data_IF_137797950049
#
_entry.id   IF_137797950049
#
_cell.length_a   1.000
_cell.length_b   1.000
_cell.length_c   1.000
_cell.angle_alpha   90.00
_cell.angle_beta   90.00
_cell.angle_gamma   90.00
#
_symmetry.space_group_name_H-M   'P 1'
#
loop_
_entity.id
_entity.type
_entity.pdbx_description
1 polymer ?
#
# COMPACT_ATOMS: atom_id res chain seq x y z
N UNK A 1 -23.75 3.94 23.59
CA UNK A 1 -23.00 4.91 22.22
C UNK A 1 -23.49 3.98 21.31
N UNK A 2 -24.57 4.63 20.26
CA UNK A 2 -24.63 3.60 19.47
C UNK A 2 -23.69 3.94 18.05
N UNK A 3 -22.85 3.16 17.45
CA UNK A 3 -22.14 3.20 16.33
C UNK A 3 -23.04 3.70 14.98
N UNK A 4 -23.59 4.61 15.06
CA UNK A 4 -24.32 4.92 13.67
C UNK A 4 -24.23 5.64 12.43
N UNK A 5 -23.77 4.68 11.82
CA UNK A 5 -22.93 5.06 10.43
C UNK A 5 -23.61 6.43 9.77
N UNK A 6 -23.28 7.54 9.13
CA UNK A 6 -24.03 8.38 8.49
C UNK A 6 -24.90 7.50 6.88
N UNK A 7 -26.24 7.94 7.15
CA UNK A 7 -27.19 7.11 5.98
C UNK A 7 -26.90 7.61 4.62
N UNK A 8 -25.68 7.20 4.24
CA UNK A 8 -24.89 7.76 2.80
C UNK A 8 -25.16 7.40 1.68
N UNK A 9 -26.34 6.39 2.11
CA UNK A 9 -26.79 4.84 1.36
C UNK A 9 -25.61 3.91 0.98
N UNK A 10 -25.67 3.45 -0.70
CA UNK A 10 -24.71 2.54 -1.29
C UNK A 10 -22.94 3.22 -1.71
N UNK A 11 -23.29 4.71 -1.58
CA UNK A 11 -21.82 5.05 -1.30
C UNK A 11 -21.06 5.37 -0.33
N UNK A 12 -21.61 5.51 0.72
CA UNK A 12 -21.26 4.92 2.17
C UNK A 12 -21.11 3.89 2.62
N UNK A 13 -21.41 2.83 2.31
CA UNK A 13 -21.09 1.32 1.95
C UNK A 13 -20.23 1.29 1.39
N UNK A 14 -20.12 1.48 0.27
CA UNK A 14 -19.19 1.41 -0.56
C UNK A 14 -17.52 2.05 -0.19
N UNK A 15 -17.88 3.37 0.45
CA UNK A 15 -16.29 4.16 1.23
C UNK A 15 -15.87 3.26 2.16
N UNK A 16 -16.86 2.81 3.25
CA UNK A 16 -16.35 2.01 4.36
C UNK A 16 -15.53 0.33 3.91
N UNK A 17 -16.39 -0.01 3.05
CA UNK A 17 -15.67 -1.19 2.62
C UNK A 17 -14.33 -1.14 1.44
N UNK A 18 -14.35 0.28 0.96
CA UNK A 18 -12.78 0.50 0.37
C UNK A 18 -11.87 0.72 1.41
N UNK A 19 -12.42 1.33 2.48
CA UNK A 19 -11.28 1.71 3.86
C UNK A 19 -10.91 0.71 4.87
N UNK A 20 -11.57 -0.49 4.67
CA UNK A 20 -11.64 -1.79 5.43
C UNK A 20 -10.53 -2.46 4.19
N UNK A 21 -10.88 -2.58 3.15
CA UNK A 21 -9.55 -2.75 1.79
C UNK A 21 -8.59 -2.23 2.41
N UNK A 22 -8.32 -1.46 2.14
CA UNK A 22 -6.91 -0.48 2.09
C UNK A 22 -6.21 -0.55 3.41
N UNK A 23 -6.95 -0.95 4.54
CA UNK A 23 -6.23 -1.01 5.65
C UNK A 23 -5.11 -2.32 5.86
N UNK A 24 -6.74 -3.58 6.04
CA UNK A 24 -5.90 -4.97 5.87
C UNK A 24 -4.79 -5.22 4.64
N UNK A 25 -4.77 -4.18 3.30
CA UNK A 25 -3.28 -4.08 2.32
C UNK A 25 -2.91 -3.93 3.07
N UNK A 26 -2.82 -2.86 3.47
CA UNK A 26 -1.82 -2.14 4.00
C UNK A 26 -1.24 -2.51 5.34
N UNK A 27 -2.08 -3.01 6.25
CA UNK A 27 -1.20 -4.25 7.33
C UNK A 27 -0.71 -5.54 6.92
N UNK A 28 -1.00 -6.07 5.51
CA UNK A 28 -0.39 -7.32 4.76
C UNK A 28 0.94 -6.63 4.78
N UNK A 29 1.11 -5.12 3.97
CA UNK A 29 2.11 -4.36 3.13
C UNK A 29 3.55 -4.53 4.80
N UNK A 30 2.97 -3.63 5.76
CA UNK A 30 3.57 -3.87 6.84
C UNK A 30 4.02 -5.24 7.23
N UNK A 31 3.59 -6.43 7.35
CA UNK A 31 4.09 -7.57 7.87
C UNK A 31 4.87 -8.13 7.24
N UNK A 32 4.60 -8.40 5.89
CA UNK A 32 5.54 -8.92 4.90
C UNK A 32 6.88 -8.19 5.49
N UNK A 33 6.63 -6.63 4.96
CA UNK A 33 8.24 -6.13 4.40
C UNK A 33 8.73 -5.42 5.87
N UNK A 34 7.76 -5.93 7.51
CA UNK A 34 8.39 -6.14 8.27
C UNK A 34 9.59 -7.28 8.51
N UNK A 35 9.11 -8.46 8.45
CA UNK A 35 9.41 -9.38 8.45
C UNK A 35 11.15 -9.62 7.85
N UNK A 36 10.88 -9.09 6.26
CA UNK A 36 11.98 -9.22 5.52
C UNK A 36 12.86 -8.36 6.02
N UNK A 37 12.35 -7.46 6.53
CA UNK A 37 13.59 -6.08 7.28
C UNK A 37 14.59 -7.37 8.45
N UNK A 38 13.61 -7.77 9.19
CA UNK A 38 14.07 -8.30 10.60
C UNK A 38 15.48 -9.43 10.04
N UNK A 39 15.18 -10.33 8.88
CA UNK A 39 15.58 -11.32 8.13
C UNK A 39 17.30 -10.98 7.77
N UNK A 40 16.96 -9.57 7.21
CA UNK A 40 17.84 -9.13 6.64
C UNK A 40 19.08 -8.40 7.67
N UNK A 41 18.74 -7.78 9.01
CA UNK A 41 19.45 -7.06 10.00
C UNK A 41 19.88 -8.20 10.83
N UNK A 42 19.45 -9.33 11.01
CA UNK A 42 19.62 -10.53 11.46
C UNK A 42 21.26 -11.38 10.58
N UNK A 43 21.19 -11.19 9.25
CA UNK A 43 22.13 -11.44 8.75
C UNK A 43 23.12 -10.95 8.46
N UNK A 44 23.14 -9.54 9.38
CA UNK A 44 24.33 -8.37 9.36
C UNK A 44 24.55 -7.45 7.92
N UNK A 45 23.67 -7.49 7.23
CA UNK A 45 23.75 -6.85 6.13
C UNK A 45 22.64 -5.35 6.35
N UNK A 46 22.62 -3.99 5.54
CA UNK A 46 21.98 -3.25 5.18
C UNK A 46 20.69 -3.04 4.74
N UNK A 47 19.61 -3.00 5.69
CA UNK A 47 18.11 -2.91 4.69
C UNK A 47 18.43 -1.80 3.28
N UNK A 48 17.62 -2.48 2.25
CA UNK A 48 17.34 -1.59 1.27
C UNK A 48 16.46 -0.56 1.83
N UNK A 49 16.38 0.81 0.98
CA UNK A 49 16.10 2.27 1.40
C UNK A 49 14.79 2.06 0.42
N UNK A 50 14.49 1.38 -0.08
CA UNK A 50 13.47 1.08 -1.07
C UNK A 50 12.18 0.65 -0.07
N UNK A 51 12.81 -0.23 0.79
CA UNK A 51 11.66 -1.00 1.47
C UNK A 51 11.24 -0.11 2.83
N UNK A 52 12.09 0.36 3.38
CA UNK A 52 12.17 1.86 4.73
C UNK A 52 11.40 2.55 4.44
N UNK A 53 11.67 3.08 2.87
CA UNK A 53 10.56 4.03 2.16
C UNK A 53 9.05 3.74 2.12
N UNK A 54 9.04 2.20 1.79
CA UNK A 54 7.69 1.55 1.82
C UNK A 54 7.76 1.62 2.97
N UNK A 55 7.82 0.66 3.82
CA UNK A 55 7.38 0.72 5.56
C UNK A 55 6.51 1.76 6.20
N UNK A 56 7.67 2.94 5.81
CA UNK A 56 7.19 4.46 6.62
C UNK A 56 5.78 5.15 5.71
N UNK A 57 5.92 5.00 4.43
CA UNK A 57 4.85 5.27 3.42
C UNK A 57 3.42 4.79 4.16
N UNK A 58 3.68 3.17 4.25
CA UNK A 58 2.64 2.26 4.32
C UNK A 58 2.01 2.37 6.14
N UNK A 59 2.64 2.51 6.61
CA UNK A 59 2.48 3.24 8.30
C UNK A 59 1.65 4.41 8.02
N UNK A 60 1.62 5.24 7.69
CA UNK A 60 1.28 6.41 7.94
C UNK A 60 -0.04 6.62 6.93
N UNK A 61 -0.20 5.51 6.06
CA UNK A 61 -1.38 5.63 4.78
C UNK A 61 -2.24 4.84 6.23
N UNK A 62 -1.28 3.99 6.57
CA UNK A 62 -2.55 3.25 7.45
C UNK A 62 -3.01 3.74 9.23
N UNK A 63 -2.96 4.44 9.58
CA UNK A 63 -2.86 5.76 10.18
C UNK A 63 -3.62 6.53 9.82
N UNK A 64 -3.83 7.27 8.62
CA UNK A 64 -4.97 8.06 7.96
C UNK A 64 -5.98 7.13 7.38
N UNK A 65 -5.54 5.79 6.91
CA UNK A 65 -6.94 5.31 6.69
C UNK A 65 -7.98 4.92 8.31
N UNK A 66 -7.09 4.43 9.77
CA UNK A 66 -7.85 4.16 10.69
C UNK A 66 -8.48 5.97 11.27
N UNK A 67 -7.49 6.67 10.82
CA UNK A 67 -8.25 8.26 11.34
C UNK A 67 -9.37 8.32 10.49
N UNK A 68 -9.23 8.23 9.33
CA UNK A 68 -10.73 8.77 8.42
C UNK A 68 -11.48 7.76 8.20
N UNK A 69 -11.35 6.88 8.93
CA UNK A 69 -12.51 5.63 9.22
C UNK A 69 -13.74 6.52 10.34
N UNK A 70 -12.30 6.86 11.47
CA UNK A 70 -13.55 7.11 12.71
C UNK A 70 -14.25 8.91 12.60
N UNK A 71 -13.65 9.27 11.81
CA UNK A 71 -13.72 10.55 11.82
C UNK A 71 -15.31 10.58 10.77
N UNK A 72 -15.46 9.76 10.08
CA UNK A 72 -16.65 8.90 9.52
C UNK A 72 -18.03 9.12 9.82
N UNK A 73 -17.72 7.83 10.97
CA UNK A 73 -18.52 7.16 11.96
C UNK A 73 -18.91 8.95 12.51
N UNK A 74 -18.10 9.58 13.05
CA UNK A 74 -18.34 11.12 13.59
C UNK A 74 -19.10 11.93 12.78
N UNK A 75 -19.44 11.68 11.43
CA UNK A 75 -20.11 12.48 10.68
C UNK A 75 -19.23 14.26 10.00
N UNK A 76 -18.07 13.88 10.79
CA UNK A 76 -17.07 15.20 10.82
C UNK A 76 -16.07 15.29 9.84
N UNK A 77 -16.06 13.99 8.62
CA UNK A 77 -15.60 13.80 8.05
C UNK A 77 -15.04 15.12 6.72
N UNK A 78 -14.13 16.32 6.43
CA UNK A 78 -14.33 16.94 5.34
C UNK A 78 -13.94 15.88 3.79
N UNK A 79 -15.27 15.85 3.47
CA UNK A 79 -15.06 14.50 1.91
C UNK A 79 -13.61 15.31 0.90
N UNK A 80 -14.01 16.77 0.45
CA UNK A 80 -13.08 16.62 -0.77
C UNK A 80 -11.91 17.02 0.17
N UNK A 81 -11.14 17.38 1.53
CA UNK A 81 -9.92 16.98 1.94
C UNK A 81 -9.45 15.76 1.91
N UNK A 82 -10.58 14.61 1.84
CA UNK A 82 -10.49 13.20 2.19
C UNK A 82 -9.93 12.62 0.96
N UNK A 83 -10.50 13.22 -0.19
CA UNK A 83 -10.40 12.94 -1.51
C UNK A 83 -8.97 13.41 -2.29
N UNK A 84 -8.60 14.85 -1.78
CA UNK A 84 -7.41 15.12 -2.22
C UNK A 84 -6.21 14.48 -1.38
N UNK A 85 -6.00 13.72 -0.09
CA UNK A 85 -5.31 13.48 0.50
C UNK A 85 -5.20 11.65 0.03
N UNK A 86 -6.58 11.57 -0.57
CA UNK A 86 -6.48 9.60 -1.33
C UNK A 86 -5.77 9.95 -2.49
N UNK A 87 -5.96 11.04 -3.70
CA UNK A 87 -5.13 11.52 -4.48
C UNK A 87 -3.61 11.16 -4.50
N UNK A 88 -2.97 12.16 -3.33
CA UNK A 88 -2.35 12.17 -2.47
C UNK A 88 -0.92 10.68 -2.02
N UNK A 89 -1.32 10.09 -1.16
CA UNK A 89 -1.66 8.63 -1.32
C UNK A 89 -1.69 7.43 -1.89
N UNK A 90 -2.75 7.93 -3.28
CA UNK A 90 -2.74 7.28 -4.73
C UNK A 90 -1.02 7.51 -5.36
N UNK A 91 -0.57 8.72 -5.42
CA UNK A 91 0.50 9.09 -6.16
C UNK A 91 1.66 8.35 -5.21
N UNK A 92 1.26 8.46 -3.88
CA UNK A 92 2.81 7.74 -2.92
C UNK A 92 2.58 6.17 -3.66
N UNK A 93 1.48 5.52 -3.49
CA UNK A 93 1.54 4.22 -4.38
C UNK A 93 1.62 3.71 -5.43
N UNK A 94 1.73 4.67 -6.28
CA UNK A 94 2.09 4.63 -7.93
C UNK A 94 4.03 4.19 -7.69
N UNK A 95 4.48 5.54 -6.99
CA UNK A 95 5.77 5.48 -6.81
C UNK A 95 6.33 4.61 -5.94
N UNK A 96 5.69 3.61 -4.81
CA UNK A 96 6.09 2.40 -4.56
C UNK A 96 6.06 1.41 -5.25
N UNK A 97 5.07 1.06 -6.09
CA UNK A 97 4.86 0.00 -7.59
C UNK A 97 5.92 -0.07 -8.58
N UNK A 98 5.63 1.57 -9.05
CA UNK A 98 6.81 1.35 -9.77
C UNK A 98 8.16 1.56 -9.33
N UNK A 99 8.83 1.57 -8.03
CA UNK A 99 9.99 1.30 -7.41
C UNK A 99 10.41 -0.24 -7.35
N UNK A 100 9.27 -0.52 -6.56
CA UNK A 100 8.97 -2.63 -6.63
C UNK A 100 9.50 -2.98 -8.04
N UNK A 101 8.86 -2.49 -8.65
CA UNK A 101 7.85 -3.33 -10.10
C UNK A 101 9.29 -3.70 -10.64
N UNK A 102 10.01 -2.17 -11.08
CA UNK A 102 11.09 -2.43 -12.50
C UNK A 102 12.15 -3.66 -12.10
N UNK A 103 12.41 -4.26 -11.03
CA UNK A 103 13.25 -5.87 -10.80
C UNK A 103 12.67 -6.71 -11.08
N UNK A 104 10.97 -6.71 -10.96
CA UNK A 104 10.28 -7.96 -10.41
C UNK A 104 9.50 -8.77 -11.95
N UNK A 105 9.37 -7.34 -12.95
CA UNK A 105 8.45 -7.79 -14.14
C UNK A 105 9.34 -8.54 -14.97
N UNK A 106 10.35 -9.08 -14.51
CA UNK A 106 11.75 -9.30 -15.70
C UNK A 106 12.29 -11.13 -14.30
N UNK A 107 11.68 -10.77 -13.32
CA UNK A 107 12.32 -11.88 -12.50
C UNK A 107 11.39 -13.19 -12.28
N UNK A 108 11.92 -14.37 -12.67
CA UNK A 108 10.52 -15.45 -12.19
C UNK A 108 11.09 -16.42 -11.04
N UNK A 109 9.95 -16.06 -10.20
CA UNK A 109 10.46 -16.67 -8.36
C UNK A 109 10.62 -18.45 -8.78
N UNK A 110 10.38 -18.96 -10.23
CA UNK A 110 10.38 -20.41 -9.80
C UNK A 110 11.73 -21.20 -10.35
N UNK A 111 12.35 -20.16 -10.90
CA UNK A 111 14.02 -20.98 -11.68
C UNK A 111 15.04 -20.38 -10.35
N UNK A 112 14.72 -19.89 -9.28
CA UNK A 112 15.67 -19.43 -7.92
C UNK A 112 15.63 -20.96 -7.31
N UNK A 113 16.78 -21.05 -6.62
CA UNK A 113 16.82 -22.28 -5.57
C UNK A 113 15.93 -22.32 -4.00
N UNK A 114 15.52 -23.97 -4.38
CA UNK A 114 14.63 -23.92 -2.79
C UNK A 114 15.20 -23.97 -2.04
N UNK A 115 14.70 -23.62 -0.35
CA UNK A 115 15.97 -23.95 0.48
C UNK A 115 15.81 -25.45 0.79
N UNK A 116 16.99 -26.10 0.26
CA UNK A 116 17.94 -27.01 0.14
C UNK A 116 18.37 -27.37 1.75
N UNK A 117 18.74 -28.11 2.60
CA UNK A 117 19.12 -29.01 3.71
C UNK A 117 20.50 -28.96 3.42
N UNK A 118 21.57 -28.11 3.97
CA UNK A 118 22.76 -27.63 4.41
C UNK A 118 23.72 -28.53 3.27
N UNK A 119 23.85 -28.46 1.44
CA UNK A 119 24.71 -28.98 0.85
C UNK A 119 24.32 -28.31 -0.55
N UNK A 120 25.20 -27.36 -0.98
CA UNK A 120 25.68 -26.80 -2.11
C UNK A 120 24.95 -25.40 -1.93
N UNK A 121 25.14 -24.32 -1.16
CA UNK A 121 25.77 -23.40 -1.74
C UNK A 121 26.07 -22.83 -2.87
N UNK A 122 25.69 -22.54 -3.80
CA UNK A 122 25.80 -22.01 -5.63
C UNK A 122 26.16 -20.94 -4.89
N UNK A 123 26.81 -20.09 -4.47
CA UNK A 123 26.74 -18.74 -4.68
C UNK A 123 27.29 -18.00 -6.26
N UNK A 124 26.33 -17.45 -6.12
CA UNK A 124 26.16 -16.72 -7.79
C UNK A 124 26.70 -15.26 -7.55
N UNK A 125 28.21 -15.38 -7.04
CA UNK A 125 28.93 -14.49 -7.08
C UNK A 125 28.72 -13.21 -8.39
N UNK A 126 27.73 -12.24 -8.23
CA UNK A 126 27.82 -11.07 -8.92
C UNK A 126 29.03 -10.46 -8.55
N UNK A 127 30.03 -10.42 -8.73
CA UNK A 127 31.04 -9.77 -8.75
C UNK A 127 30.51 -7.97 -8.79
N UNK A 128 31.28 -7.74 -6.99
CA UNK A 128 30.90 -6.51 -6.50
C UNK A 128 31.97 -5.61 -7.14
N UNK A 129 31.36 -4.59 -8.31
CA UNK A 129 32.04 -4.19 -9.15
C UNK A 129 31.49 -2.39 -8.12
N UNK A 130 32.55 -1.49 -8.00
CA UNK A 130 32.50 -0.16 -7.04
C UNK A 130 31.82 0.40 -7.81
N UNK A 131 30.55 0.94 -7.67
CA UNK A 131 29.51 2.16 -8.25
C UNK A 131 29.29 2.43 -6.80
N UNK A 132 29.76 3.93 -6.37
CA UNK A 132 29.24 4.56 -4.78
C UNK A 132 27.87 5.17 -5.94
N UNK A 133 26.86 4.77 -6.49
CA UNK A 133 26.18 5.34 -6.83
C UNK A 133 24.32 4.52 -6.86
N UNK A 134 23.57 5.28 -6.57
CA UNK A 134 22.39 4.50 -6.76
C UNK A 134 22.00 3.02 -7.21
N UNK A 135 23.57 2.81 -8.19
CA UNK A 135 23.51 1.49 -8.76
C UNK A 135 23.82 0.51 -7.93
N UNK A 136 24.94 0.72 -7.07
CA UNK A 136 24.71 -0.51 -5.83
C UNK A 136 24.02 -0.69 -4.67
N UNK A 137 23.28 0.00 -4.22
CA UNK A 137 21.86 -0.29 -3.14
C UNK A 137 20.95 -1.06 -4.54
N UNK A 138 20.62 -0.75 -5.59
CA UNK A 138 19.78 -1.47 -6.20
C UNK A 138 20.33 -2.75 -6.51
N UNK A 139 21.72 -3.02 -6.79
CA UNK A 139 22.30 -4.52 -7.37
C UNK A 139 21.66 -4.98 -5.81
N UNK A 140 21.87 -4.19 -4.41
CA UNK A 140 22.07 -5.24 -3.19
C UNK A 140 20.16 -5.38 -3.09
N UNK A 141 19.62 -4.64 -3.36
CA UNK A 141 18.04 -5.22 -3.48
C UNK A 141 17.92 -6.45 -3.61
N UNK A 142 18.61 -6.18 -5.44
CA UNK A 142 18.14 -7.41 -6.46
C UNK A 142 18.66 -8.53 -6.34
N UNK A 143 20.27 -8.54 -5.50
CA UNK A 143 20.52 -9.44 -4.90
C UNK A 143 19.47 -10.64 -3.87
N UNK A 144 19.16 -9.46 -3.03
CA UNK A 144 18.63 -10.17 -2.27
C UNK A 144 17.11 -10.78 -2.19
N UNK A 145 16.31 -10.19 -3.37
CA UNK A 145 15.43 -10.81 -3.95
C UNK A 145 15.54 -12.17 -4.83
N UNK A 146 16.78 -12.50 -5.12
CA UNK A 146 17.38 -13.34 -5.66
C UNK A 146 18.22 -14.16 -4.87
N UNK A 147 17.98 -14.14 -3.90
CA UNK A 147 18.47 -15.23 -2.54
C UNK A 147 18.25 -16.70 -2.58
N UNK A 148 16.53 -16.61 -2.14
CA UNK A 148 15.78 -17.90 -2.30
C UNK A 148 14.49 -17.68 -2.74
N UNK A 149 13.34 -18.66 -3.16
CA UNK A 149 12.33 -18.83 -3.76
C UNK A 149 11.58 -18.17 -2.87
N UNK A 150 10.94 -18.09 -1.61
CA UNK A 150 9.94 -17.31 -1.02
C UNK A 150 10.10 -15.87 -0.56
N UNK A 151 11.30 -15.03 -0.38
CA UNK A 151 11.51 -14.01 -0.49
C UNK A 151 11.19 -12.98 -1.90
N UNK A 152 11.23 -14.17 -2.99
CA UNK A 152 10.84 -13.61 -4.22
C UNK A 152 9.69 -13.47 -4.20
N UNK A 153 8.71 -14.36 -3.91
CA UNK A 153 7.14 -14.26 -3.16
C UNK A 153 6.83 -13.44 -2.27
N UNK A 154 7.36 -13.16 -1.75
CA UNK A 154 7.11 -12.23 -0.54
C UNK A 154 7.15 -10.95 -1.14
N UNK A 155 8.31 -10.30 -1.74
CA UNK A 155 8.52 -8.90 -2.72
C UNK A 155 7.49 -8.99 -3.89
N UNK A 156 6.97 -10.08 -4.54
CA UNK A 156 6.09 -10.13 -5.32
C UNK A 156 4.62 -9.67 -5.12
N UNK A 157 4.43 -10.70 -3.84
CA UNK A 157 2.43 -10.04 -2.88
C UNK A 157 2.78 -8.47 -2.81
N UNK A 158 3.96 -7.91 -2.09
CA UNK A 158 3.86 -6.67 -1.57
C UNK A 158 3.67 -5.54 -3.00
N UNK A 159 4.49 -5.98 -3.93
CA UNK A 159 3.91 -5.53 -5.21
C UNK A 159 2.29 -5.55 -5.60
N UNK A 160 2.02 -6.80 -5.74
CA UNK A 160 0.51 -6.70 -6.32
C UNK A 160 0.07 -5.92 -5.26
N UNK A 161 -0.10 -5.80 -4.26
CA UNK A 161 -0.95 -5.75 -2.94
C UNK A 161 -0.24 -3.62 -3.02
N UNK A 162 0.47 -3.49 -3.42
CA UNK A 162 0.62 -1.88 -3.81
C UNK A 162 0.46 -1.29 -5.38
N UNK A 163 -0.02 -2.34 -6.40
CA UNK A 163 -0.91 -2.00 -7.32
C UNK A 163 -2.42 -2.19 -6.97
N UNK A 164 -3.28 -2.98 -5.58
CA UNK A 164 -4.39 -3.26 -5.65
C UNK A 164 -4.79 -1.77 -4.79
N UNK A 165 -3.84 -1.17 -3.80
CA UNK A 165 -3.88 0.01 -2.82
C UNK A 165 -4.21 0.96 -4.04
N UNK A 166 -3.32 1.60 -5.19
CA UNK A 166 -3.49 2.24 -6.25
C UNK A 166 -4.92 2.23 -6.73
N UNK A 167 -5.57 1.31 -7.19
CA UNK A 167 -6.97 0.92 -7.67
C UNK A 167 -7.72 1.61 -6.48
N UNK A 168 -7.19 0.76 -5.25
CA UNK A 168 -8.84 1.24 -3.96
C UNK A 168 -8.44 3.26 -3.57
N UNK A 169 -7.43 3.17 -3.74
CA UNK A 169 -7.25 4.72 -3.27
C UNK A 169 -7.53 5.63 -4.49
N UNK A 170 -7.59 5.72 -5.57
CA UNK A 170 -8.67 6.01 -6.79
C UNK A 170 -9.64 5.90 -7.04
N UNK A 171 -10.43 4.98 -6.94
CA UNK A 171 -11.83 4.58 -6.75
C UNK A 171 -12.13 5.37 -4.92
N UNK A 172 -11.58 5.24 -3.97
CA UNK A 172 -11.80 6.26 -2.83
C UNK A 172 -12.30 7.70 -3.02
N UNK A 173 -10.91 8.37 -3.50
CA UNK A 173 -11.37 9.51 -4.55
C UNK A 173 -12.41 9.97 -4.81
N UNK A 174 -12.63 9.12 -5.73
CA UNK A 174 -13.84 9.47 -6.82
C UNK A 174 -15.12 9.59 -5.82
N UNK A 175 -15.12 8.39 -4.98
CA UNK A 175 -16.28 8.41 -4.10
C UNK A 175 -16.42 9.63 -2.96
N UNK A 176 -15.34 10.19 -2.78
CA UNK A 176 -15.21 11.61 -2.08
C UNK A 176 -16.07 12.39 -2.74
N UNK A 177 -15.56 12.32 -3.60
CA UNK A 177 -15.94 13.99 -4.73
C UNK A 177 -17.25 13.80 -4.99
N UNK A 178 -18.04 12.28 -5.31
CA UNK A 178 -19.41 12.24 -5.50
C UNK A 178 -20.74 12.11 -4.34
N UNK A 179 -19.63 11.98 -3.33
CA UNK A 179 -20.08 12.44 -1.97
C UNK A 179 -20.44 13.92 -1.65
N UNK A 180 -19.02 14.47 -1.75
CA UNK A 180 -18.93 15.74 -1.61
C UNK A 180 -20.14 16.74 -2.52
N UNK A 181 -20.18 16.51 -3.82
CA UNK A 181 -21.19 16.59 -4.89
C UNK A 181 -22.65 16.36 -4.48
N UNK A 182 -22.92 15.63 -3.74
CA UNK A 182 -24.27 15.04 -3.96
C UNK A 182 -24.42 15.41 -2.19
N UNK A 183 -23.93 15.92 -1.20
CA UNK A 183 -24.27 16.77 -0.08
C UNK A 183 -24.12 18.49 -0.50
N UNK A 184 -23.80 18.56 -1.15
CA UNK A 184 -23.55 20.15 -2.07
C UNK A 184 -24.70 20.29 -2.42
N UNK A 185 -25.24 19.42 -3.36
CA UNK A 185 -26.37 19.36 -4.26
C UNK A 185 -27.51 18.92 -3.16
N UNK A 186 -27.44 18.42 -2.20
CA UNK A 186 -28.86 18.11 -1.55
C UNK A 186 -29.14 18.96 -0.43
N UNK A 187 -28.18 19.65 -0.13
CA UNK A 187 -27.79 21.08 0.79
C UNK A 187 -28.45 22.28 0.00
N UNK A 188 -28.83 22.13 -1.57
CA UNK A 188 -29.14 23.23 -2.29
C UNK A 188 -30.60 23.14 -2.67
N UNK A 189 -31.45 21.93 -2.63
CA UNK A 189 -32.80 21.48 -2.57
C UNK A 189 -33.71 22.05 -1.59
N UNK A 190 -34.57 23.04 -1.72
CA UNK A 190 -35.43 23.63 -0.60
C UNK A 190 -36.39 22.54 0.00
N UNK A 191 -36.74 23.09 1.36
CA UNK A 191 -37.58 21.59 1.80
C UNK A 191 -38.49 21.20 0.99
N UNK A 192 -38.71 20.48 1.09
CA UNK A 192 -40.23 19.99 0.32
C UNK A 192 -41.06 20.30 1.41
N UNK A 193 -42.06 21.60 1.17
CA UNK A 193 -43.45 21.46 1.57
C UNK A 193 -43.86 20.54 1.80
N UNK A 194 -44.36 19.98 2.93
CA UNK A 194 -45.08 18.86 3.20
C UNK A 194 -46.63 19.41 3.07
N UNK A 195 -46.90 19.02 1.90
CA UNK A 195 -48.63 19.57 1.58
C UNK A 195 -48.94 17.38 1.11
N UNK A 196 -50.07 17.18 1.93
CA UNK A 196 -50.98 16.11 1.63
C UNK A 196 -51.39 15.25 2.76
#
# INVERSE_FOLDING_TARGET
>A
MRFQAPQLGALGVTFTAFRAMQFVSLVAIIGITANFINEIVTSQRDAPDVLVGTLAVASIATLYVSISYILYYDSLLPLLVTGGIDLVLLVAAIVVAVTIGKPLSMLKCELLPQPTPPAQTFTMSISARDYASVAAKYNNYLALITTDQPHCYEIKAVWGLSIALCVLFAFSAVICVGLWRRTKSGAAAPPKDIEG
#
